data_IF_452447017877
#
_entry.id   IF_452447017877
#
_cell.length_a   1.000
_cell.length_b   1.000
_cell.length_c   1.000
_cell.angle_alpha   90.00
_cell.angle_beta   90.00
_cell.angle_gamma   90.00
#
_symmetry.space_group_name_H-M   'P 1'
#
loop_
_entity.id
_entity.type
_entity.pdbx_description
1 polymer ?
#
# COMPACT_ATOMS: atom_id res chain seq x y z
N UNK A 1 17.71 -0.97 17.43
CA UNK A 1 18.94 0.45 17.02
C UNK A 1 17.77 0.70 15.57
N UNK A 2 17.25 1.97 15.70
CA UNK A 2 16.64 2.62 14.26
C UNK A 2 17.41 2.41 13.13
N UNK A 3 17.46 2.43 11.88
CA UNK A 3 18.27 2.39 10.74
C UNK A 3 17.78 3.40 10.31
N UNK A 4 16.76 4.25 10.21
CA UNK A 4 16.15 5.14 9.47
C UNK A 4 16.17 6.26 10.66
N UNK A 5 16.10 7.50 10.26
CA UNK A 5 15.84 8.50 11.14
C UNK A 5 15.14 9.34 10.32
N UNK A 6 13.75 9.99 10.46
CA UNK A 6 13.01 10.88 10.03
C UNK A 6 12.35 11.96 10.96
N UNK A 7 13.03 13.48 10.27
CA UNK A 7 13.17 14.41 10.99
C UNK A 7 12.03 15.39 10.22
N UNK A 8 10.72 15.79 10.99
CA UNK A 8 9.43 16.49 10.83
C UNK A 8 9.80 17.67 10.69
N UNK A 9 9.87 18.82 9.36
CA UNK A 9 10.14 19.69 9.80
C UNK A 9 8.56 20.70 9.08
N UNK A 10 8.31 19.88 8.50
CA UNK A 10 7.16 20.47 7.75
C UNK A 10 6.17 21.38 8.52
N UNK A 11 5.37 22.34 8.15
CA UNK A 11 4.80 23.27 8.68
C UNK A 11 5.47 24.49 9.70
N UNK A 12 6.69 24.01 9.95
CA UNK A 12 7.54 24.55 10.94
C UNK A 12 8.09 26.12 9.99
N UNK A 13 7.74 27.28 10.62
CA UNK A 13 7.85 28.69 9.90
C UNK A 13 9.36 28.88 10.51
N UNK A 14 10.23 28.80 9.71
CA UNK A 14 11.97 29.22 10.26
C UNK A 14 11.45 30.56 9.95
N UNK A 15 11.52 31.30 10.66
CA UNK A 15 11.96 32.85 10.80
C UNK A 15 13.40 33.38 10.10
N UNK A 16 13.52 34.07 9.63
CA UNK A 16 14.66 34.90 8.87
C UNK A 16 15.93 35.71 9.77
N UNK A 17 15.52 35.23 11.13
CA UNK A 17 16.32 35.35 12.33
C UNK A 17 17.32 34.41 12.64
N UNK A 18 18.40 34.79 12.64
CA UNK A 18 19.93 34.44 13.01
C UNK A 18 19.69 33.17 14.04
N UNK A 19 18.52 33.54 15.20
CA UNK A 19 18.48 32.51 16.44
C UNK A 19 17.35 30.63 15.64
N UNK A 20 16.59 31.34 14.64
CA UNK A 20 15.92 29.82 14.16
C UNK A 20 16.73 29.14 13.12
N UNK A 21 17.83 29.23 13.19
CA UNK A 21 19.10 28.82 12.12
C UNK A 21 20.14 28.15 13.01
N UNK A 22 20.52 28.43 14.10
CA UNK A 22 21.18 28.30 15.21
C UNK A 22 20.19 26.70 16.39
N UNK A 23 19.36 26.94 16.22
CA UNK A 23 18.51 25.90 16.56
C UNK A 23 18.48 25.00 16.05
N UNK A 24 18.13 24.76 14.67
CA UNK A 24 17.71 24.16 13.47
C UNK A 24 19.48 23.13 13.06
N UNK A 25 20.89 23.99 13.13
CA UNK A 25 21.92 22.96 13.03
C UNK A 25 21.93 22.87 14.69
N UNK A 26 21.86 22.99 15.78
CA UNK A 26 21.57 22.17 16.65
C UNK A 26 20.95 21.26 17.08
N UNK A 27 19.70 21.07 16.47
CA UNK A 27 19.24 19.52 16.65
C UNK A 27 19.78 19.23 15.39
N UNK A 28 19.89 19.04 14.33
CA UNK A 28 20.64 18.37 12.92
C UNK A 28 21.86 17.85 13.91
N UNK A 29 23.28 18.75 14.41
CA UNK A 29 24.00 18.10 15.37
C UNK A 29 23.80 17.26 16.48
N UNK A 30 22.90 17.26 16.76
CA UNK A 30 22.53 16.48 18.11
C UNK A 30 21.95 15.23 17.37
N UNK A 31 20.95 14.68 16.34
CA UNK A 31 20.77 14.15 15.65
C UNK A 31 21.81 13.33 15.11
N UNK A 32 22.74 13.84 14.73
CA UNK A 32 24.06 13.27 13.82
C UNK A 32 24.56 12.93 15.05
N UNK A 33 25.48 13.46 15.83
CA UNK A 33 25.77 12.47 17.08
C UNK A 33 25.77 11.36 17.82
N UNK A 34 24.27 11.60 18.06
CA UNK A 34 23.30 10.26 18.53
C UNK A 34 22.96 9.02 17.62
N UNK A 35 22.81 9.19 16.28
CA UNK A 35 22.11 8.64 15.53
C UNK A 35 23.28 8.14 14.07
N UNK A 36 23.74 8.87 13.71
CA UNK A 36 24.45 8.95 12.16
C UNK A 36 25.48 7.93 11.98
N UNK A 37 26.11 7.48 13.63
CA UNK A 37 27.32 6.48 13.37
C UNK A 37 26.43 4.95 13.13
N UNK A 38 25.50 5.13 13.39
CA UNK A 38 24.44 3.84 13.01
C UNK A 38 23.18 3.90 12.47
N UNK A 39 22.59 4.94 11.82
CA UNK A 39 21.40 4.73 10.77
C UNK A 39 22.18 5.16 8.98
N UNK A 40 21.47 4.12 8.72
CA UNK A 40 21.87 4.29 6.95
C UNK A 40 21.06 5.09 5.98
N UNK A 41 20.19 5.74 7.13
CA UNK A 41 19.52 6.92 6.15
C UNK A 41 18.51 7.91 7.25
N UNK A 42 19.23 9.02 6.95
CA UNK A 42 18.87 10.11 7.93
C UNK A 42 18.03 11.32 6.68
N UNK A 43 16.80 11.44 6.88
CA UNK A 43 15.93 12.46 6.39
C UNK A 43 15.22 13.61 6.71
N UNK A 44 15.25 14.35 6.50
CA UNK A 44 14.34 15.69 7.08
C UNK A 44 13.20 15.42 5.57
N UNK A 45 12.13 16.00 6.20
CA UNK A 45 11.25 16.26 5.48
C UNK A 45 10.65 17.61 5.92
N UNK A 46 10.17 18.43 4.62
CA UNK A 46 9.57 19.47 4.94
C UNK A 46 8.87 20.73 3.85
N UNK A 47 7.78 21.77 4.00
CA UNK A 47 7.33 21.95 2.71
C UNK A 47 8.54 23.29 2.31
N UNK A 48 8.15 23.79 0.64
CA UNK A 48 8.79 24.51 -0.26
C UNK A 48 9.11 25.48 1.02
N UNK A 49 10.45 25.61 1.42
CA UNK A 49 11.18 26.63 1.88
C UNK A 49 12.50 26.67 2.16
N UNK A 50 13.04 24.99 2.28
CA UNK A 50 14.62 24.74 2.41
C UNK A 50 15.43 24.69 0.80
N UNK A 51 14.69 25.33 0.14
CA UNK A 51 15.41 26.18 -1.01
C UNK A 51 16.01 26.95 -1.17
N UNK A 52 17.34 27.44 -0.98
CA UNK A 52 18.00 29.03 -1.31
C UNK A 52 16.95 29.24 -2.80
N UNK A 53 16.13 30.04 -3.01
CA UNK A 53 15.93 30.90 -4.38
C UNK A 53 16.97 31.13 -4.77
N UNK A 54 17.17 30.53 -6.33
CA UNK A 54 18.17 31.36 -7.26
C UNK A 54 16.95 31.90 -8.11
N UNK A 55 16.37 33.10 -7.43
CA UNK A 55 16.03 34.13 -8.50
C UNK A 55 16.96 35.12 -8.52
N UNK A 56 17.75 35.79 -9.42
CA UNK A 56 18.29 36.74 -9.87
C UNK A 56 17.73 38.36 -9.11
N UNK A 57 18.88 38.76 -8.93
CA UNK A 57 19.16 40.35 -9.07
C UNK A 57 18.81 40.81 -7.48
N UNK A 58 19.89 40.75 -6.71
CA UNK A 58 20.86 41.30 -5.69
C UNK A 58 19.41 40.90 -4.65
N UNK A 59 19.60 40.10 -3.55
CA UNK A 59 19.77 39.77 -2.10
C UNK A 59 20.84 38.53 -2.12
N UNK A 60 21.74 38.55 -1.25
CA UNK A 60 22.98 38.14 -0.44
C UNK A 60 22.03 37.14 0.38
N UNK A 61 21.56 35.60 0.26
CA UNK A 61 21.06 34.90 0.68
C UNK A 61 21.95 34.18 1.94
N UNK A 62 21.62 34.90 2.77
CA UNK A 62 22.54 34.38 4.33
C UNK A 62 22.63 32.90 4.57
N UNK A 63 22.19 32.31 3.70
CA UNK A 63 21.93 30.72 4.00
C UNK A 63 23.36 30.08 3.63
N UNK A 64 23.90 30.91 2.11
CA UNK A 64 25.53 30.54 1.82
C UNK A 64 26.91 30.96 2.87
N UNK A 65 26.33 31.96 3.42
CA UNK A 65 27.26 32.67 4.28
C UNK A 65 27.44 31.66 5.59
N UNK A 66 27.35 30.25 5.93
CA UNK A 66 27.48 29.71 7.21
C UNK A 66 28.26 28.12 6.41
N UNK A 67 29.29 27.68 6.57
CA UNK A 67 29.91 26.78 6.06
C UNK A 67 29.82 25.78 6.59
N UNK A 68 28.94 25.57 7.82
CA UNK A 68 28.84 24.48 8.85
C UNK A 68 27.33 24.10 8.43
N UNK A 69 25.80 24.65 8.19
CA UNK A 69 24.92 24.15 7.95
C UNK A 69 24.50 23.37 6.37
N UNK A 70 25.60 23.98 5.46
CA UNK A 70 25.58 23.56 4.10
C UNK A 70 26.14 22.14 4.02
N UNK A 71 27.19 21.82 4.81
CA UNK A 71 27.73 20.98 4.98
C UNK A 71 27.07 19.41 5.79
N UNK A 72 26.52 20.51 7.26
CA UNK A 72 25.88 18.94 7.53
C UNK A 72 24.29 19.00 6.81
N UNK A 73 23.87 19.50 5.96
CA UNK A 73 22.67 19.44 5.41
C UNK A 73 23.39 18.36 4.20
N UNK A 74 24.06 17.99 3.55
CA UNK A 74 24.54 17.22 2.65
C UNK A 74 24.19 15.97 3.30
N UNK A 75 24.39 15.45 4.77
CA UNK A 75 24.51 14.05 4.94
C UNK A 75 22.56 14.01 5.11
N UNK A 76 21.98 14.56 4.93
CA UNK A 76 20.65 14.58 5.46
C UNK A 76 20.15 14.28 3.72
N UNK A 77 19.09 13.61 3.35
CA UNK A 77 18.17 13.44 2.64
C UNK A 77 16.88 14.32 2.30
N UNK A 78 17.05 15.16 1.64
CA UNK A 78 15.63 16.23 2.20
C UNK A 78 14.49 16.58 1.16
N UNK A 79 13.40 15.39 1.41
CA UNK A 79 12.18 15.26 1.30
C UNK A 79 11.16 16.54 1.10
N UNK A 80 10.67 17.33 0.07
CA UNK A 80 10.01 18.38 0.23
C UNK A 80 8.91 18.19 -1.35
N UNK A 81 7.97 17.66 -0.66
CA UNK A 81 6.51 17.28 -1.73
C UNK A 81 5.54 18.55 -1.17
N UNK A 82 4.05 18.85 -1.84
CA UNK A 82 3.04 19.37 -1.84
C UNK A 82 2.19 19.60 -0.60
N UNK A 83 2.30 18.28 -0.47
CA UNK A 83 1.24 17.28 0.86
C UNK A 83 2.67 16.55 1.52
N UNK A 84 1.76 15.99 2.98
CA UNK A 84 2.40 15.01 3.70
C UNK A 84 1.94 13.56 3.19
N UNK A 85 1.14 13.10 2.47
CA UNK A 85 1.06 12.19 1.62
C UNK A 85 2.23 11.87 0.63
N UNK A 86 2.43 12.63 0.03
CA UNK A 86 3.30 12.93 -0.54
C UNK A 86 4.80 12.42 -0.72
N UNK A 87 4.79 13.02 0.70
CA UNK A 87 6.34 13.10 1.41
C UNK A 87 6.35 11.96 1.68
N UNK A 88 5.58 11.38 2.60
CA UNK A 88 5.79 9.90 3.49
C UNK A 88 5.83 8.79 2.56
N UNK A 89 4.95 9.36 1.44
CA UNK A 89 5.40 7.80 0.51
C UNK A 89 6.57 7.40 -0.73
N UNK A 90 6.97 9.20 -0.84
CA UNK A 90 8.51 9.57 -1.37
C UNK A 90 9.25 8.53 -0.23
N UNK A 91 9.54 8.79 1.18
CA UNK A 91 10.32 8.61 2.23
C UNK A 91 10.04 6.90 2.37
N UNK A 92 8.84 6.62 2.34
CA UNK A 92 8.85 5.02 2.18
C UNK A 92 9.65 4.23 1.21
N UNK A 93 9.72 4.98 0.06
CA UNK A 93 9.70 4.57 -1.23
C UNK A 93 11.47 4.16 -0.98
N UNK A 94 12.25 4.95 -0.64
CA UNK A 94 13.71 5.67 -0.36
C UNK A 94 13.98 4.09 0.74
N UNK A 95 13.34 4.59 2.36
CA UNK A 95 13.29 3.29 2.79
C UNK A 95 13.18 1.73 2.44
N UNK A 96 11.96 1.61 1.76
CA UNK A 96 12.35 0.38 1.02
C UNK A 96 12.85 -0.07 -0.50
N UNK A 97 13.68 0.83 -0.82
CA UNK A 97 14.84 0.75 -1.78
C UNK A 97 16.29 0.27 -0.79
N UNK A 98 16.26 0.71 0.48
CA UNK A 98 17.58 0.66 1.11
C UNK A 98 17.28 -0.75 1.99
N UNK A 99 16.20 -1.70 1.93
CA UNK A 99 15.33 -2.31 3.03
C UNK A 99 15.37 -2.29 4.12
N UNK A 100 14.87 -1.22 4.50
CA UNK A 100 14.71 -0.76 6.12
C UNK A 100 13.61 -0.99 6.79
N UNK A 101 13.60 -1.13 8.03
CA UNK A 101 12.32 -1.79 8.75
C UNK A 101 12.24 -0.67 10.17
N UNK A 102 13.49 -0.37 10.90
CA UNK A 102 13.63 0.21 11.90
C UNK A 102 13.57 1.45 11.39
N UNK A 103 12.54 3.09 12.00
CA UNK A 103 12.68 4.35 11.77
C UNK A 103 12.40 4.38 13.39
N UNK A 104 13.10 5.84 13.34
CA UNK A 104 13.03 6.58 14.50
C UNK A 104 12.78 8.13 13.94
N UNK A 105 11.47 8.59 14.88
CA UNK A 105 10.79 9.66 13.99
C UNK A 105 10.80 10.82 14.83
N UNK A 106 11.22 12.19 14.42
CA UNK A 106 11.76 13.25 15.35
C UNK A 106 10.62 14.12 15.07
N UNK A 107 9.77 14.28 15.86
CA UNK A 107 8.99 15.72 15.26
C UNK A 107 8.39 15.98 16.53
N UNK A 108 7.56 17.69 16.34
CA UNK A 108 6.97 18.23 16.67
C UNK A 108 6.13 17.57 17.88
N UNK A 109 5.86 17.91 19.21
CA UNK A 109 4.98 17.42 19.81
C UNK A 109 3.35 17.32 19.74
N UNK A 110 2.86 18.59 19.11
CA UNK A 110 1.76 19.01 18.67
C UNK A 110 1.61 18.50 17.00
N UNK A 111 2.82 18.08 16.10
CA UNK A 111 1.93 17.04 14.93
C UNK A 111 2.39 15.60 15.02
N UNK A 112 2.65 14.79 16.12
CA UNK A 112 3.13 13.51 16.82
C UNK A 112 2.07 12.79 16.19
N UNK A 113 0.99 13.32 16.96
CA UNK A 113 -0.57 12.15 16.06
C UNK A 113 -1.07 12.41 14.85
N UNK A 114 -0.94 13.49 14.16
CA UNK A 114 -1.14 13.66 13.14
C UNK A 114 -0.27 12.75 11.63
N UNK A 115 1.55 12.91 12.11
CA UNK A 115 2.44 11.69 11.31
C UNK A 115 1.80 10.50 12.30
N UNK A 116 1.51 9.95 13.01
CA UNK A 116 1.11 8.44 13.15
C UNK A 116 0.25 8.08 12.34
N UNK A 117 -1.67 9.37 11.69
CA UNK A 117 -2.53 8.92 11.04
C UNK A 117 -2.28 8.85 9.87
N UNK A 118 -0.94 9.25 9.36
CA UNK A 118 -0.82 9.50 7.70
C UNK A 118 0.44 7.81 7.92
N UNK A 119 0.99 7.37 8.92
CA UNK A 119 1.61 6.52 8.76
C UNK A 119 1.38 5.16 9.07
N UNK A 120 -0.13 4.50 9.74
CA UNK A 120 -0.37 3.90 10.04
C UNK A 120 -1.26 3.43 9.19
N UNK A 121 -1.85 4.47 8.07
CA UNK A 121 -2.46 4.35 6.53
C UNK A 121 -1.19 3.58 5.17
N UNK A 122 -0.07 4.41 5.13
CA UNK A 122 1.08 4.54 4.22
C UNK A 122 2.08 3.19 4.53
N UNK A 123 1.75 2.65 6.21
CA UNK A 123 3.34 1.52 6.58
C UNK A 123 2.06 0.60 6.75
N UNK A 124 2.83 -1.14 7.16
CA UNK A 124 2.36 -1.77 7.75
C UNK A 124 2.96 -2.18 8.79
N UNK A 125 3.20 -3.38 9.54
CA UNK A 125 3.38 -3.77 10.49
C UNK A 125 4.97 -4.30 10.27
N UNK A 126 5.57 -4.74 9.32
CA UNK A 126 6.99 -4.69 8.89
C UNK A 126 7.89 -3.62 9.18
N UNK A 127 6.60 -2.48 9.49
CA UNK A 127 7.83 -1.44 9.96
C UNK A 127 7.43 -0.98 11.59
N UNK A 128 8.88 -0.68 11.97
CA UNK A 128 9.19 -0.88 13.67
C UNK A 128 9.13 1.19 13.50
N UNK A 129 8.07 1.68 14.31
CA UNK A 129 8.21 3.15 14.66
C UNK A 129 8.34 3.45 16.35
N UNK A 130 9.78 4.03 16.53
CA UNK A 130 10.19 4.78 17.62
C UNK A 130 10.20 6.36 17.67
N UNK A 131 9.39 7.14 18.30
CA UNK A 131 8.69 8.52 18.22
C UNK A 131 9.62 9.14 19.31
N UNK A 132 10.42 10.58 18.80
CA UNK A 132 10.85 11.27 19.76
C UNK A 132 10.38 12.58 19.36
N UNK A 133 10.52 13.82 20.85
CA UNK A 133 10.00 15.09 20.76
C UNK A 133 11.03 16.08 19.71
N UNK A 134 10.80 16.51 18.95
CA UNK A 134 11.66 17.90 18.34
C UNK A 134 11.38 18.96 19.54
N UNK A 135 12.59 19.12 20.21
CA UNK A 135 13.06 20.17 21.28
C UNK A 135 13.44 21.28 20.18
N UNK A 136 12.71 21.90 19.57
CA UNK A 136 13.32 23.62 19.51
C UNK A 136 13.17 24.71 20.38
N UNK A 137 14.51 24.71 21.07
CA UNK A 137 14.58 25.92 21.56
C UNK A 137 14.40 27.02 21.39
N UNK A 138 13.49 27.83 21.42
CA UNK A 138 13.50 28.81 21.12
C UNK A 138 14.10 29.58 22.05
N UNK A 139 14.55 31.11 22.55
CA UNK A 139 15.21 31.52 23.65
C UNK A 139 13.67 32.58 24.42
N UNK A 140 13.62 31.86 25.53
CA UNK A 140 12.48 33.22 26.74
C UNK A 140 11.10 32.84 26.90
N UNK A 141 11.16 31.41 27.94
CA UNK A 141 9.65 31.77 28.32
C UNK A 141 9.01 29.85 28.25
N UNK A 142 9.08 29.56 29.32
CA UNK A 142 7.61 28.10 29.55
C UNK A 142 6.84 27.87 28.67
N UNK A 143 6.81 27.38 27.38
CA UNK A 143 5.79 27.58 26.43
C UNK A 143 4.86 26.22 27.76
N UNK A 144 3.47 26.99 27.95
CA UNK A 144 2.39 26.56 28.69
C UNK A 144 2.12 24.90 28.02
N UNK A 145 2.51 24.07 28.59
CA UNK A 145 2.23 22.94 28.34
C UNK A 145 1.18 22.79 28.32
N UNK A 146 0.06 23.06 26.94
CA UNK A 146 -1.06 22.61 26.52
C UNK A 146 -1.18 21.02 27.29
N UNK A 147 -2.20 20.74 28.32
CA UNK A 147 -2.75 19.24 28.17
C UNK A 147 -3.42 19.62 27.37
N UNK A 148 -3.50 19.26 25.82
CA UNK A 148 -5.02 18.93 25.07
C UNK A 148 -3.76 17.28 24.58
N UNK A 149 -4.63 16.31 25.20
CA UNK A 149 -4.66 14.52 24.54
C UNK A 149 -4.98 15.34 23.44
N UNK A 150 -3.59 15.31 22.29
CA UNK A 150 -4.34 15.53 20.48
C UNK A 150 -4.98 14.11 20.17
N UNK A 151 -6.04 14.15 20.57
CA UNK A 151 -6.54 13.69 19.76
C UNK A 151 -7.12 14.02 18.01
N UNK A 152 -6.74 12.81 17.14
CA UNK A 152 -7.30 13.76 15.85
C UNK A 152 -8.69 13.14 15.84
N UNK A 153 -9.81 14.64 15.49
CA UNK A 153 -10.97 13.99 14.97
C UNK A 153 -11.08 13.03 14.01
N UNK A 154 -12.47 12.96 13.63
CA UNK A 154 -13.10 11.92 12.67
C UNK A 154 -13.30 12.56 11.42
N UNK A 155 -12.74 14.14 11.60
CA UNK A 155 -12.91 14.77 10.24
C UNK A 155 -11.39 15.06 9.58
N UNK A 156 -10.93 15.00 10.68
CA UNK A 156 -9.08 15.01 10.15
C UNK A 156 -8.57 13.37 9.76
N UNK A 157 -9.21 12.47 10.38
CA UNK A 157 -8.81 11.18 9.91
C UNK A 157 -9.30 11.00 8.20
N UNK A 158 -10.44 11.54 8.07
CA UNK A 158 -11.17 11.71 6.72
C UNK A 158 -10.60 12.89 5.63
N UNK A 159 -10.01 14.05 6.12
CA UNK A 159 -8.86 14.46 5.39
C UNK A 159 -8.11 13.77 4.97
N UNK A 160 -7.18 13.34 6.30
CA UNK A 160 -5.96 12.41 5.62
C UNK A 160 -6.27 11.21 4.65
N UNK A 161 -7.01 10.59 4.98
CA UNK A 161 -7.63 9.71 4.06
C UNK A 161 -7.98 9.84 2.63
N UNK A 162 -8.40 11.22 1.85
CA UNK A 162 -8.61 12.01 1.18
C UNK A 162 -7.46 12.34 0.37
N UNK A 163 -6.67 13.05 1.53
CA UNK A 163 -5.29 13.35 1.05
C UNK A 163 -4.34 12.29 0.62
N UNK A 164 -4.44 11.04 1.15
CA UNK A 164 -3.74 9.69 0.64
C UNK A 164 -4.11 9.24 -0.82
N UNK A 165 -5.72 8.93 -0.59
CA UNK A 165 -6.43 8.53 -2.04
C UNK A 165 -6.30 9.57 -3.25
N UNK A 166 -5.99 10.92 -3.24
CA UNK A 166 -5.75 11.77 -4.22
C UNK A 166 -4.62 11.56 -4.48
N UNK A 167 -3.45 11.93 -4.01
CA UNK A 167 -2.02 11.57 -4.22
C UNK A 167 -2.27 9.90 -4.60
N UNK A 168 -2.44 8.98 -4.07
CA UNK A 168 -2.39 7.87 -4.88
C UNK A 168 -3.38 7.47 -6.21
N UNK A 169 -3.88 8.27 -6.59
CA UNK A 169 -4.73 8.15 -7.83
C UNK A 169 -4.16 8.68 -8.81
N UNK A 170 -2.97 9.80 -8.40
CA UNK A 170 -2.46 10.99 -9.83
C UNK A 170 -1.10 9.79 -10.12
N UNK A 171 -0.43 8.75 -9.10
CA UNK A 171 0.14 8.21 -9.55
C UNK A 171 0.65 7.83 -11.09
N UNK A 172 1.76 7.15 -11.67
CA UNK A 172 1.01 6.53 -13.18
C UNK A 172 1.29 5.38 -12.73
N UNK A 173 0.97 4.56 -13.18
CA UNK A 173 1.17 3.09 -13.19
C UNK A 173 2.88 3.23 -13.08
N UNK A 174 3.20 1.72 -12.88
CA UNK A 174 4.81 1.39 -12.45
C UNK A 174 5.15 0.98 -13.70
N UNK A 175 4.30 -0.41 -13.81
CA UNK A 175 4.60 -1.29 -15.32
C UNK A 175 3.61 -1.48 -16.01
N UNK A 176 3.61 -1.14 -17.17
CA UNK A 176 2.78 -1.25 -17.93
C UNK A 176 1.50 -0.83 -18.47
N UNK A 177 0.52 -0.98 -18.97
CA UNK A 177 -1.01 -0.75 -19.32
C UNK A 177 -1.47 -2.21 -18.41
N UNK A 178 -2.79 -1.65 -17.47
CA UNK A 178 -3.53 -3.04 -17.00
C UNK A 178 -4.36 -3.95 -18.44
N UNK A 179 -3.74 -4.90 -18.11
CA UNK A 179 -4.53 -5.51 -19.26
C UNK A 179 -5.29 -7.14 -18.67
N UNK A 180 -6.75 -7.00 -19.07
CA UNK A 180 -7.68 -8.23 -18.46
C UNK A 180 -8.03 -9.02 -19.50
N UNK A 181 -7.38 -10.53 -19.51
CA UNK A 181 -7.44 -11.13 -20.16
C UNK A 181 -9.05 -12.34 -20.28
N UNK A 182 -9.60 -12.08 -21.04
CA UNK A 182 -10.78 -12.68 -21.18
C UNK A 182 -10.58 -13.79 -21.96
N UNK A 183 -11.77 -14.56 -22.07
CA UNK A 183 -12.30 -15.83 -22.76
C UNK A 183 -13.66 -15.64 -23.44
N UNK A 184 -13.66 -16.53 -24.59
CA UNK A 184 -14.51 -16.19 -25.79
C UNK A 184 -15.69 -17.71 -25.04
N UNK A 185 -15.07 -18.61 -23.71
CA UNK A 185 -15.88 -19.65 -23.59
C UNK A 185 -17.23 -19.29 -22.59
N UNK A 186 -16.92 -17.58 -22.18
CA UNK A 186 -18.13 -17.19 -21.26
C UNK A 186 -18.86 -15.93 -21.85
N UNK A 187 -20.16 -16.40 -21.99
CA UNK A 187 -21.01 -15.04 -22.81
C UNK A 187 -20.80 -13.59 -21.84
N UNK A 188 -20.57 -12.67 -23.42
CA UNK A 188 -20.75 -11.11 -22.72
C UNK A 188 -21.80 -10.59 -22.12
N UNK A 189 -22.71 -11.83 -21.13
CA UNK A 189 -23.77 -11.32 -20.52
C UNK A 189 -22.98 -11.27 -18.91
N UNK A 190 -21.48 -11.53 -19.20
CA UNK A 190 -20.71 -11.53 -17.72
C UNK A 190 -19.67 -10.98 -18.02
N UNK A 191 -19.59 -9.44 -17.13
CA UNK A 191 -17.79 -9.30 -16.72
C UNK A 191 -16.73 -10.09 -16.11
N UNK A 192 -16.04 -10.45 -16.96
CA UNK A 192 -15.30 -11.90 -16.47
C UNK A 192 -13.58 -11.26 -17.04
N UNK A 193 -12.80 -11.79 -16.37
CA UNK A 193 -11.25 -11.47 -16.53
C UNK A 193 -10.15 -11.97 -15.87
N UNK A 194 -8.99 -12.10 -15.99
CA UNK A 194 -8.02 -12.79 -15.34
C UNK A 194 -7.20 -11.53 -15.53
N UNK A 195 -6.80 -10.90 -14.49
CA UNK A 195 -5.50 -9.46 -14.33
C UNK A 195 -4.15 -10.05 -14.34
N UNK A 196 -3.41 -9.16 -15.28
CA UNK A 196 -2.24 -9.25 -15.09
C UNK A 196 -1.14 -8.44 -14.07
N UNK A 197 -0.26 -8.71 -13.95
CA UNK A 197 0.63 -7.56 -13.05
C UNK A 197 0.60 -6.43 -13.70
N UNK A 198 0.50 -6.42 -14.54
CA UNK A 198 0.67 -4.68 -14.74
C UNK A 198 -0.42 -3.21 -15.03
N UNK A 199 -0.20 -2.22 -14.65
CA UNK A 199 -1.00 -1.30 -15.06
C UNK A 199 -1.10 -0.69 -12.94
N UNK A 200 -0.70 -0.82 -12.57
CA UNK A 200 -1.02 -0.64 -11.07
C UNK A 200 0.50 0.36 -10.30
N UNK A 201 0.12 0.39 -9.12
CA UNK A 201 0.99 1.69 -7.88
C UNK A 201 1.95 0.53 -7.35
N UNK A 202 1.62 -0.35 -7.46
CA UNK A 202 2.94 -1.19 -6.11
C UNK A 202 4.02 -1.28 -7.18
N UNK A 203 5.39 -1.03 -5.84
CA UNK A 203 6.68 -0.56 -6.70
C UNK A 203 7.54 -1.63 -6.02
N UNK A 204 6.78 -2.07 -4.43
CA UNK A 204 7.86 -3.27 -4.24
C UNK A 204 8.11 -4.40 -5.77
N UNK A 205 9.33 -4.62 -5.47
CA UNK A 205 9.77 -5.52 -6.48
C UNK A 205 8.72 -6.78 -6.94
N UNK A 206 8.71 -7.86 -5.74
CA UNK A 206 7.83 -8.85 -5.40
C UNK A 206 6.49 -8.79 -5.70
N UNK A 207 6.10 -7.22 -5.22
CA UNK A 207 3.78 -6.91 -5.50
C UNK A 207 4.15 -6.26 -6.58
N UNK A 208 5.13 -5.99 -7.74
CA UNK A 208 5.04 -4.80 -8.87
C UNK A 208 4.62 -5.31 -9.89
N UNK A 209 3.06 -4.97 -10.86
CA UNK A 209 2.76 -3.43 -10.05
C UNK A 209 1.63 -3.70 -9.88
N UNK A 210 0.44 -4.46 -9.93
CA UNK A 210 -1.00 -4.48 -9.83
C UNK A 210 -0.93 -5.22 -8.74
N UNK A 211 -0.42 -5.42 -7.63
CA UNK A 211 -1.04 -6.26 -6.63
C UNK A 211 -2.30 -5.65 -5.78
N UNK A 212 -2.73 -6.95 -5.84
CA UNK A 212 -4.46 -6.95 -5.01
C UNK A 212 -4.74 -7.54 -3.85
N UNK A 213 -3.20 -7.67 -3.03
CA UNK A 213 -3.54 -8.30 -1.90
C UNK A 213 -2.74 -7.38 -0.46
N UNK A 214 -2.88 -7.19 0.33
CA UNK A 214 -2.52 -7.01 1.32
C UNK A 214 -2.35 -7.55 2.85
N UNK A 215 -1.05 -7.74 3.40
CA UNK A 215 -1.61 -7.89 4.80
C UNK A 215 -0.28 -7.78 5.68
N UNK A 216 -0.26 -7.76 7.05
CA UNK A 216 0.84 -7.24 7.93
C UNK A 216 2.07 -7.66 7.58
N UNK A 217 2.64 -8.42 6.74
CA UNK A 217 3.71 -9.14 6.56
C UNK A 217 3.93 -8.39 5.45
N UNK A 218 3.74 -7.87 4.99
CA UNK A 218 3.83 -7.06 3.14
C UNK A 218 4.62 -5.87 3.41
N UNK A 219 4.77 -5.57 2.51
CA UNK A 219 5.21 -4.08 2.74
C UNK A 219 4.22 -2.80 1.84
N UNK A 220 2.84 -3.89 0.90
CA UNK A 220 2.01 -2.63 -0.20
C UNK A 220 1.23 -2.53 1.37
N UNK A 221 0.85 -1.11 1.75
CA UNK A 221 -0.23 -0.85 2.92
C UNK A 221 -1.64 -1.50 2.34
N UNK A 222 -2.79 -1.27 2.76
CA UNK A 222 -3.92 -1.48 2.68
C UNK A 222 -4.46 -0.53 1.25
N UNK A 223 -4.28 0.93 1.32
CA UNK A 223 -4.49 2.18 0.53
C UNK A 223 -4.01 1.71 -0.77
N UNK A 224 -2.66 1.37 -1.44
CA UNK A 224 -1.95 0.93 -2.22
C UNK A 224 -3.42 -0.11 -2.91
N UNK A 225 -3.09 -1.02 -2.28
CA UNK A 225 -4.43 -2.19 -3.04
C UNK A 225 -5.88 -1.99 -3.01
N UNK A 226 -5.86 -0.89 -2.50
CA UNK A 226 -7.41 -0.10 -2.66
C UNK A 226 -7.55 0.50 -3.81
N UNK A 227 -6.60 1.25 -4.44
CA UNK A 227 -5.90 2.16 -5.19
C UNK A 227 -5.76 1.27 -6.58
N UNK A 228 -5.25 0.08 -6.80
CA UNK A 228 -5.42 -0.93 -7.82
C UNK A 228 -6.33 -1.62 -8.31
N UNK A 229 -7.29 -1.96 -6.63
CA UNK A 229 -8.66 -2.46 -7.08
C UNK A 229 -9.82 -1.27 -7.63
N UNK A 230 -9.12 -0.16 -7.31
CA UNK A 230 -10.40 0.70 -8.13
C UNK A 230 -10.02 1.24 -9.52
N UNK A 231 -8.69 0.71 -9.72
CA UNK A 231 -8.11 0.80 -11.59
C UNK A 231 -9.13 -0.14 -11.93
N UNK A 232 -8.34 -0.94 -11.41
CA UNK A 232 -9.39 -2.74 -11.74
C UNK A 232 -11.37 -2.20 -12.12
N UNK A 233 -11.61 -2.32 -11.02
CA UNK A 233 -13.20 -1.79 -11.20
C UNK A 233 -12.99 -0.89 -11.97
N UNK A 234 -12.63 0.54 -12.48
CA UNK A 234 -12.77 1.49 -13.81
C UNK A 234 -12.56 0.64 -14.79
N UNK A 235 -11.79 -0.09 -15.12
CA UNK A 235 -11.63 -0.66 -16.48
C UNK A 235 -12.41 -1.56 -16.22
N UNK A 236 -12.53 -2.33 -16.09
CA UNK A 236 -13.37 -3.75 -15.86
C UNK A 236 -14.91 -3.51 -15.83
N UNK A 237 -15.27 -1.90 -15.68
CA UNK A 237 -17.13 -1.59 -15.26
C UNK A 237 -17.48 -2.53 -13.87
N UNK A 238 -16.81 -2.68 -13.18
CA UNK A 238 -17.77 -2.91 -11.73
C UNK A 238 -17.20 -2.53 -10.69
N UNK A 239 -18.44 -2.21 -9.46
CA UNK A 239 -18.57 -1.28 -8.25
C UNK A 239 -17.73 -2.00 -7.11
N UNK A 240 -16.49 -1.22 -7.01
CA UNK A 240 -15.59 -1.54 -5.98
C UNK A 240 -16.18 -1.88 -4.47
N UNK A 241 -17.12 -1.63 -3.96
CA UNK A 241 -17.69 -1.38 -3.30
C UNK A 241 -18.93 -3.12 -3.23
N UNK A 242 -18.80 -3.79 -4.09
CA UNK A 242 -19.53 -4.96 -4.33
C UNK A 242 -18.97 -5.54 -4.66
N UNK A 243 -17.11 -6.13 -4.63
CA UNK A 243 -15.97 -7.25 -4.91
C UNK A 243 -16.14 -7.76 -3.57
N UNK A 244 -16.02 -9.37 -3.83
CA UNK A 244 -15.90 -10.43 -2.64
C UNK A 244 -14.80 -11.11 -3.47
N UNK A 245 -13.82 -10.96 -2.00
CA UNK A 245 -12.83 -12.23 -2.19
C UNK A 245 -12.87 -13.73 -1.90
N UNK A 246 -12.52 -14.48 -2.15
CA UNK A 246 -12.25 -15.79 -1.34
C UNK A 246 -11.55 -15.34 -0.09
N UNK A 247 -11.73 -16.15 1.10
CA UNK A 247 -10.56 -16.16 2.32
C UNK A 247 -9.80 -17.35 1.82
N UNK A 248 -8.78 -17.16 1.24
CA UNK A 248 -7.71 -18.61 0.58
C UNK A 248 -7.03 -18.89 2.28
N UNK A 249 -7.40 -20.03 2.42
CA UNK A 249 -7.27 -20.44 4.14
C UNK A 249 -6.58 -22.08 3.32
N UNK A 250 -7.44 -22.89 2.07
CA UNK A 250 -6.81 -23.75 1.52
C UNK A 250 -7.87 -24.81 2.84
N UNK A 251 -9.18 -24.18 2.01
CA UNK A 251 -10.44 -25.16 2.78
C UNK A 251 -11.17 -25.55 1.81
N UNK A 252 -11.79 -26.47 1.69
CA UNK A 252 -12.63 -26.94 0.46
C UNK A 252 -14.37 -26.79 0.30
N UNK A 253 -14.58 -25.69 1.03
CA UNK A 253 -15.58 -24.81 1.39
C UNK A 253 -15.98 -23.86 0.31
N UNK A 254 -16.80 -24.11 -0.09
CA UNK A 254 -17.77 -22.88 -1.15
C UNK A 254 -18.64 -22.12 -0.44
N UNK A 255 -18.63 -20.73 -0.75
CA UNK A 255 -19.65 -19.44 0.11
C UNK A 255 -20.53 -19.60 -1.15
N UNK A 256 -21.75 -20.01 -0.88
CA UNK A 256 -22.96 -19.36 -1.98
C UNK A 256 -23.57 -18.12 -1.45
N UNK A 257 -23.62 -17.28 -1.91
CA UNK A 257 -24.09 -15.92 -1.80
C UNK A 257 -25.58 -15.82 -1.08
N UNK A 258 -25.78 -15.05 -0.33
CA UNK A 258 -27.60 -15.39 0.35
C UNK A 258 -27.61 -16.27 0.86
N UNK A 259 -26.53 -17.38 1.65
CA UNK A 259 -26.36 -18.57 2.77
C UNK A 259 -25.30 -18.17 3.52
N UNK A 260 -25.40 -18.54 5.02
CA UNK A 260 -24.66 -18.51 5.90
C UNK A 260 -22.81 -18.01 5.07
N UNK A 261 -22.53 -17.39 5.30
CA UNK A 261 -20.71 -17.53 4.94
C UNK A 261 -20.03 -18.66 6.08
N UNK A 262 -19.31 -19.35 4.94
CA UNK A 262 -18.23 -20.52 6.06
C UNK A 262 -17.48 -19.12 6.85
N UNK A 263 -17.01 -19.92 7.68
CA UNK A 263 -15.48 -19.41 8.15
C UNK A 263 -14.21 -19.64 7.22
N UNK A 264 -14.21 -20.58 6.54
CA UNK A 264 -13.07 -20.88 5.18
C UNK A 264 -13.92 -21.31 3.90
N UNK A 265 -12.84 -21.13 2.90
CA UNK A 265 -13.60 -20.02 1.68
C UNK A 265 -12.58 -20.43 1.08
N UNK A 266 -12.53 -21.55 -0.40
CA UNK A 266 -11.41 -21.42 -1.31
C UNK A 266 -12.57 -20.70 -2.51
N UNK A 267 -13.56 -20.87 -2.51
CA UNK A 267 -14.59 -20.66 -3.65
C UNK A 267 -16.03 -19.91 -3.29
N UNK A 268 -16.64 -19.10 -4.47
CA UNK A 268 -17.89 -18.19 -4.32
C UNK A 268 -18.10 -18.67 -5.53
N UNK A 269 -19.88 -18.74 -5.11
CA UNK A 269 -20.99 -18.72 -5.98
C UNK A 269 -21.72 -17.41 -6.03
N UNK A 270 -22.51 -17.12 -6.97
CA UNK A 270 -23.68 -16.16 -7.21
C UNK A 270 -24.46 -16.06 -8.22
N UNK A 271 -25.70 -15.90 -7.95
CA UNK A 271 -26.74 -15.43 -9.07
C UNK A 271 -27.37 -13.72 -8.94
N UNK A 272 -26.56 -13.32 -7.62
CA UNK A 272 -26.82 -11.41 -7.40
C UNK A 272 -26.28 -10.79 -8.40
N UNK A 273 -27.04 -10.03 -9.09
CA UNK A 273 -26.44 -8.76 -10.70
C UNK A 273 -25.92 -7.88 -9.80
N UNK A 274 -24.63 -7.57 -10.42
CA UNK A 274 -23.54 -6.33 -9.91
C UNK A 274 -23.22 -6.18 -9.18
N UNK A 275 -22.38 -7.89 -8.78
CA UNK A 275 -21.77 -8.23 -7.69
C UNK A 275 -20.25 -8.65 -8.46
N UNK A 276 -19.52 -8.68 -7.89
CA UNK A 276 -17.88 -9.03 -8.15
C UNK A 276 -17.50 -9.79 -7.52
N UNK A 277 -17.03 -11.30 -7.87
CA UNK A 277 -16.30 -12.05 -7.15
C UNK A 277 -15.19 -12.55 -8.07
N UNK A 278 -14.36 -12.85 -7.26
CA UNK A 278 -12.94 -12.84 -7.32
C UNK A 278 -11.54 -14.00 -6.33
N UNK A 279 -11.10 -14.70 -7.20
CA UNK A 279 -10.11 -15.61 -6.49
C UNK A 279 -8.93 -15.07 -6.58
N UNK A 280 -8.15 -14.91 -5.69
CA UNK A 280 -6.80 -13.99 -6.11
C UNK A 280 -6.03 -15.53 -5.74
N UNK A 281 -4.63 -15.41 -6.46
CA UNK A 281 -3.95 -16.42 -7.16
C UNK A 281 -2.56 -16.04 -7.12
N UNK A 282 -1.48 -16.46 -6.77
CA UNK A 282 0.18 -16.35 -7.53
C UNK A 282 0.52 -17.70 -7.33
N UNK A 283 0.92 -18.15 -8.56
CA UNK A 283 1.28 -19.37 -9.01
C UNK A 283 0.25 -20.35 -9.03
N UNK A 284 -1.11 -20.28 -7.60
CA UNK A 284 -2.36 -21.37 -8.03
C UNK A 284 -3.44 -20.73 -9.16
N UNK A 285 -3.99 -22.12 -9.08
CA UNK A 285 -4.99 -22.18 -10.79
C UNK A 285 -6.09 -21.51 -10.56
N UNK A 286 -6.93 -20.25 -10.25
CA UNK A 286 -7.96 -19.80 -10.49
C UNK A 286 -9.11 -20.38 -11.66
N UNK A 287 -10.03 -20.36 -11.14
CA UNK A 287 -10.88 -21.05 -11.90
C UNK A 287 -12.45 -20.53 -12.07
N UNK A 288 -13.19 -19.99 -12.85
CA UNK A 288 -14.21 -19.08 -13.22
C UNK A 288 -15.56 -19.87 -14.12
N UNK A 289 -16.42 -19.29 -13.51
CA UNK A 289 -17.65 -20.39 -13.79
C UNK A 289 -18.51 -19.46 -14.27
N UNK A 290 -19.51 -19.56 -15.31
CA UNK A 290 -20.72 -19.02 -15.41
C UNK A 290 -21.52 -19.79 -16.41
N UNK A 291 -23.26 -19.44 -15.76
CA UNK A 291 -24.51 -19.99 -16.62
C UNK A 291 -25.18 -19.12 -17.38
N UNK A 292 -25.07 -18.66 -18.35
CA UNK A 292 -26.24 -17.95 -19.18
C UNK A 292 -27.67 -18.14 -18.70
N UNK A 293 -27.80 -18.91 -18.86
CA UNK A 293 -29.21 -19.70 -18.50
C UNK A 293 -29.79 -18.97 -16.98
N UNK A 294 -29.11 -19.55 -15.79
CA UNK A 294 -29.75 -19.34 -14.89
C UNK A 294 -28.61 -17.84 -14.06
N UNK A 295 -28.13 -17.44 -14.74
CA UNK A 295 -27.46 -15.85 -14.73
C UNK A 295 -26.53 -16.59 -13.60
N UNK A 296 -26.20 -16.91 -13.20
CA UNK A 296 -24.85 -17.46 -12.13
C UNK A 296 -23.42 -17.36 -12.66
N UNK A 297 -22.85 -17.35 -11.89
CA UNK A 297 -21.07 -17.04 -11.66
C UNK A 297 -20.58 -17.96 -10.61
N UNK A 298 -19.51 -18.15 -10.68
CA UNK A 298 -18.30 -18.71 -9.45
C UNK A 298 -16.51 -18.22 -9.98
N UNK A 299 -16.22 -18.62 -8.85
CA UNK A 299 -14.65 -18.30 -8.86
C UNK A 299 -14.26 -19.54 -7.67
N UNK A 300 -13.02 -20.13 -8.00
CA UNK A 300 -12.56 -20.91 -6.65
C UNK A 300 -10.82 -20.77 -7.24
N UNK A 301 -10.17 -21.51 -6.03
CA UNK A 301 -9.01 -21.44 -5.88
C UNK A 301 -8.61 -22.87 -5.82
N UNK A 302 -7.75 -23.62 -7.06
CA UNK A 302 -7.38 -24.61 -7.00
C UNK A 302 -5.47 -24.50 -6.80
N UNK A 303 -5.39 -25.42 -5.73
CA UNK A 303 -3.92 -25.53 -5.20
C UNK A 303 -3.55 -26.92 -6.56
N UNK A 304 -2.06 -27.11 -6.62
CA UNK A 304 -1.26 -27.93 -7.49
C UNK A 304 -0.20 -28.15 -6.35
N UNK A 305 -0.54 -29.87 -5.34
CA UNK A 305 0.91 -30.11 -4.93
C UNK A 305 1.55 -30.46 -5.58
N UNK A 306 3.16 -30.36 -5.71
CA UNK A 306 4.13 -30.67 -6.00
C UNK A 306 3.69 -32.36 -6.66
N UNK A 307 3.87 -32.93 -7.37
CA UNK A 307 3.85 -34.38 -7.27
C UNK A 307 4.99 -34.97 -6.16
N UNK A 308 4.46 -35.70 -5.32
CA UNK A 308 5.51 -36.92 -4.90
C UNK A 308 6.39 -37.05 -6.09
N UNK A 309 7.47 -37.35 -5.39
CA UNK A 309 9.13 -37.95 -6.61
C UNK A 309 8.46 -39.59 -6.67
N UNK A 310 8.10 -40.30 -7.64
CA UNK A 310 7.32 -41.77 -7.86
C UNK A 310 6.46 -41.27 -8.41
N UNK A 311 5.42 -40.30 -8.21
CA UNK A 311 4.21 -40.88 -8.80
C UNK A 311 3.77 -39.66 -10.19
N UNK A 312 3.32 -40.71 -11.56
CA UNK A 312 3.53 -40.10 -12.84
C UNK A 312 2.57 -38.81 -12.44
N UNK A 313 2.78 -37.87 -13.56
CA UNK A 313 2.72 -36.52 -13.35
C UNK A 313 1.01 -36.56 -14.26
N UNK A 314 0.36 -35.95 -13.50
CA UNK A 314 -1.09 -35.70 -14.41
C UNK A 314 -2.48 -35.89 -13.01
N UNK A 315 -2.75 -36.42 -12.22
CA UNK A 315 -3.88 -36.85 -11.61
C UNK A 315 -4.16 -35.79 -10.40
N UNK A 316 -3.64 -35.54 -9.84
CA UNK A 316 -3.83 -34.64 -8.47
C UNK A 316 -4.32 -33.42 -8.35
N UNK A 317 -3.99 -32.84 -9.09
CA UNK A 317 -5.14 -31.13 -9.60
C UNK A 317 -5.58 -31.63 -10.23
N UNK A 318 -5.56 -32.36 -11.52
CA UNK A 318 -7.55 -32.58 -11.65
C UNK A 318 -8.48 -33.00 -10.71
N UNK A 319 -8.15 -33.90 -10.06
CA UNK A 319 -8.68 -34.72 -9.21
C UNK A 319 -9.45 -33.68 -7.48
N UNK A 320 -8.36 -32.74 -7.20
CA UNK A 320 -8.92 -31.39 -6.51
C UNK A 320 -9.60 -30.40 -7.01
N UNK A 321 -8.87 -29.95 -8.22
CA UNK A 321 -9.84 -29.46 -9.17
C UNK A 321 -11.44 -29.70 -9.32
N UNK A 322 -11.44 -31.06 -9.96
CA UNK A 322 -12.90 -32.01 -9.74
C UNK A 322 -13.85 -32.36 -8.55
N UNK A 323 -12.56 -31.72 -7.33
CA UNK A 323 -13.80 -31.84 -6.42
C UNK A 323 -14.38 -31.03 -5.57
N UNK A 324 -13.71 -29.89 -5.53
CA UNK A 324 -13.67 -28.25 -5.80
C UNK A 324 -14.90 -27.93 -7.11
N UNK A 325 -14.75 -28.42 -8.60
CA UNK A 325 -15.93 -28.30 -9.01
C UNK A 325 -17.34 -29.15 -8.61
N UNK A 326 -17.15 -30.72 -8.19
CA UNK A 326 -18.30 -31.11 -7.30
C UNK A 326 -18.64 -30.69 -6.00
N UNK A 327 -18.35 -29.85 -5.09
CA UNK A 327 -18.63 -29.00 -4.22
C UNK A 327 -19.52 -27.80 -5.21
N UNK A 328 -18.80 -27.32 -5.35
CA UNK A 328 -19.11 -26.08 -6.34
C UNK A 328 -20.82 -26.66 -6.91
N UNK A 329 -21.04 -27.54 -7.19
CA UNK A 329 -21.90 -28.45 -8.36
C UNK A 329 -23.21 -28.55 -7.24
N UNK A 330 -23.07 -29.73 -6.31
CA UNK A 330 -23.29 -29.96 -5.41
C UNK A 330 -24.14 -28.50 -4.17
N UNK A 331 -23.23 -27.30 -4.32
CA UNK A 331 -24.28 -25.91 -3.53
C UNK A 331 -25.41 -25.74 -3.85
N UNK A 332 -26.19 -26.39 -4.83
CA UNK A 332 -27.72 -26.33 -4.78
C UNK A 332 -27.71 -25.29 -6.64
N UNK A 333 -26.72 -26.09 -7.77
CA UNK A 333 -27.34 -25.92 -8.47
C UNK A 333 -26.71 -26.82 -9.68
N UNK A 334 -27.50 -28.23 -9.39
CA UNK A 334 -27.07 -29.29 -9.93
C UNK A 334 -26.58 -29.90 -11.64
N UNK A 335 -27.25 -28.77 -12.43
CA UNK A 335 -26.98 -28.78 -13.98
C UNK A 335 -26.85 -27.95 -14.81
N UNK A 336 -25.48 -27.07 -14.10
CA UNK A 336 -24.85 -25.70 -15.04
C UNK A 336 -23.94 -25.53 -16.11
N UNK A 337 -23.18 -26.45 -15.68
CA UNK A 337 -21.55 -26.72 -16.10
C UNK A 337 -20.78 -27.09 -17.45
N UNK A 338 -21.44 -26.47 -18.35
CA UNK A 338 -20.49 -27.22 -19.15
C UNK A 338 -19.48 -26.22 -20.15
N UNK A 339 -18.91 -25.06 -19.64
CA UNK A 339 -18.06 -24.24 -19.69
C UNK A 339 -17.41 -23.64 -18.17
N UNK A 340 -16.48 -24.38 -17.68
CA UNK A 340 -15.32 -23.88 -16.82
C UNK A 340 -13.88 -23.67 -16.99
N UNK A 341 -13.23 -22.51 -16.81
CA UNK A 341 -12.14 -21.80 -17.34
C UNK A 341 -11.52 -21.75 -16.11
N UNK A 342 -9.94 -22.48 -16.81
CA UNK A 342 -8.30 -22.00 -15.68
C UNK A 342 -7.77 -21.83 -16.32
N UNK A 343 -7.13 -20.48 -15.61
CA UNK A 343 -5.94 -20.04 -16.53
C UNK A 343 -4.64 -20.06 -15.08
N UNK A 344 -3.35 -20.01 -15.45
CA UNK A 344 -1.96 -19.86 -14.63
C UNK A 344 -1.24 -18.95 -14.58
N UNK A 345 -1.43 -18.17 -13.09
CA UNK A 345 -0.67 -16.84 -13.19
C UNK A 345 1.02 -17.28 -12.63
N UNK A 346 2.01 -17.28 -13.53
CA UNK A 346 3.17 -17.13 -12.72
C UNK A 346 3.62 -16.21 -12.46
N UNK A 347 4.46 -15.88 -11.62
CA UNK A 347 4.96 -14.64 -10.74
C UNK A 347 5.95 -13.93 -11.46
N UNK A 348 6.35 -14.38 -13.09
CA UNK A 348 7.60 -13.75 -13.79
C UNK A 348 6.53 -13.36 -14.56
N UNK A 349 5.85 -12.65 -14.65
CA UNK A 349 5.02 -12.14 -16.40
C UNK A 349 4.93 -10.80 -16.29
#
# INVERSE_FOLDING_TARGET
MAEAVLIDFFGLKFNSQKNSHQALLKTLNAVRYHHAAKAKFLCIMCCNNISCERNGANNNCELEASNGLSTLLREFETVSNPSMAASLYTIKQKIDEKNLSSIKVIVPMHRKTLLKAFIDQLFTNVYSFEFEDLQVTSGGGPLKQSTEINMITAQEIEAIQNEIQTYLRSLPAVKGELTIITSPLISDTFLHGFTTRTGGISYIPTLSSFNLFSSSKRRDPKVVVQENLRRLGNAAGFNVEKFYRIKTDHANDVWIMGRKEPESYDGITTNQRGVTIAALAADCIPIVFADPVRKACGVAHSERHPAREGTQAGGVGEEEAGSQRRNLMQGSIPKLWDHALSQRQTLND
#
